data_IF_759964536522
#
_entry.id   IF_759964536522
#
_cell.length_a   1.000
_cell.length_b   1.000
_cell.length_c   1.000
_cell.angle_alpha   90.00
_cell.angle_beta   90.00
_cell.angle_gamma   90.00
#
_symmetry.space_group_name_H-M   'P 1'
#
loop_
_entity.id
_entity.type
_entity.pdbx_description
1 polymer ?
#
# COMPACT_ATOMS: atom_id res chain seq x y z
N UNK A 1 -7.79 40.25 -0.19
CA UNK A 1 -8.15 39.64 -0.22
C UNK A 1 -7.18 38.06 -0.31
N UNK A 2 -5.97 38.19 -0.61
CA UNK A 2 -5.20 37.15 -0.81
C UNK A 2 -4.52 36.70 0.33
N UNK A 3 -4.62 37.86 1.29
CA UNK A 3 -3.85 37.36 2.44
C UNK A 3 -4.29 36.24 3.27
N UNK A 4 -5.69 35.91 3.23
CA UNK A 4 -6.42 35.41 4.50
C UNK A 4 -6.68 33.55 3.67
N UNK A 5 -6.34 33.61 2.32
CA UNK A 5 -6.35 32.00 1.82
C UNK A 5 -5.02 31.77 2.14
N UNK A 6 -3.64 32.74 1.70
CA UNK A 6 -2.00 32.52 2.37
C UNK A 6 -2.75 31.62 3.35
N UNK A 7 -3.15 32.33 4.54
CA UNK A 7 -3.02 31.83 6.05
C UNK A 7 -4.04 30.64 6.21
N UNK A 8 -5.08 30.20 5.71
CA UNK A 8 -5.45 29.21 5.78
C UNK A 8 -4.88 27.92 5.07
N UNK A 9 -4.01 28.36 4.07
CA UNK A 9 -3.18 27.21 3.56
C UNK A 9 -2.23 26.79 4.56
N UNK A 10 -1.32 27.70 5.26
CA UNK A 10 -0.85 27.06 6.20
C UNK A 10 -1.30 26.52 7.33
N UNK A 11 -2.19 27.18 8.16
CA UNK A 11 -3.18 26.54 8.99
C UNK A 11 -3.62 25.12 8.51
N UNK A 12 -3.78 25.07 7.54
CA UNK A 12 -4.39 23.55 7.08
C UNK A 12 -2.93 22.69 6.78
N UNK A 13 -2.22 22.75 6.28
CA UNK A 13 -0.55 22.38 6.04
C UNK A 13 0.17 21.66 7.77
N UNK A 14 -0.34 22.74 8.49
CA UNK A 14 0.48 22.96 9.88
C UNK A 14 -0.69 21.43 10.86
N UNK A 15 -1.71 21.67 10.71
CA UNK A 15 -2.75 20.89 11.57
C UNK A 15 -2.51 19.95 11.12
N UNK A 16 -2.32 19.24 9.75
CA UNK A 16 -2.52 18.12 9.12
C UNK A 16 -0.90 17.72 9.18
N UNK A 17 0.02 18.21 9.52
CA UNK A 17 1.74 17.38 9.52
C UNK A 17 1.37 17.00 11.51
N UNK A 18 0.80 17.80 12.53
CA UNK A 18 0.73 17.69 13.76
C UNK A 18 -0.46 16.30 14.36
N UNK A 19 -1.09 16.17 12.84
CA UNK A 19 -2.10 14.73 13.22
C UNK A 19 -1.34 13.70 12.38
N UNK A 20 -0.52 13.87 11.38
CA UNK A 20 0.30 12.93 10.92
C UNK A 20 1.74 12.70 11.95
N UNK A 21 1.76 13.36 12.78
CA UNK A 21 3.09 13.17 13.72
C UNK A 21 2.35 12.54 15.02
N UNK A 22 1.16 12.68 15.42
CA UNK A 22 0.63 12.75 16.67
C UNK A 22 -0.17 10.90 17.01
N UNK A 23 -0.15 10.75 18.05
CA UNK A 23 -1.14 9.21 18.07
C UNK A 23 -2.18 9.48 18.19
N UNK A 24 -3.00 9.31 17.34
CA UNK A 24 -4.69 9.36 17.35
C UNK A 24 -5.70 9.39 18.63
N UNK A 25 -5.24 8.46 19.09
CA UNK A 25 -6.27 8.07 20.15
C UNK A 25 -5.99 9.16 21.39
N UNK A 26 -5.01 10.18 21.47
CA UNK A 26 -4.70 10.87 22.33
C UNK A 26 -4.86 12.16 22.19
N UNK A 27 -5.25 13.36 20.97
CA UNK A 27 -5.17 13.91 20.21
C UNK A 27 -7.10 14.44 20.01
N UNK A 28 -6.96 15.53 20.82
CA UNK A 28 -8.63 16.53 20.33
C UNK A 28 -7.85 17.76 19.88
N UNK A 29 -9.33 18.04 19.05
CA UNK A 29 -9.04 19.56 18.36
C UNK A 29 -8.41 20.82 19.22
N UNK A 30 -8.76 20.51 19.90
CA UNK A 30 -8.18 21.58 20.85
C UNK A 30 -6.76 21.49 21.27
N UNK A 31 -6.08 20.25 21.38
CA UNK A 31 -4.66 20.18 21.13
C UNK A 31 -4.25 20.24 20.19
N UNK A 32 -4.80 20.13 19.17
CA UNK A 32 -4.38 20.50 17.59
C UNK A 32 -4.07 21.60 17.62
N UNK A 33 -5.13 22.09 17.93
CA UNK A 33 -5.34 24.24 17.83
C UNK A 33 -4.62 24.87 18.23
N UNK A 34 -4.17 24.16 19.38
CA UNK A 34 -2.81 24.69 20.62
C UNK A 34 -1.60 24.85 20.14
N UNK A 35 -1.29 23.67 19.59
CA UNK A 35 -0.06 23.09 19.08
C UNK A 35 0.33 23.90 17.45
N UNK A 36 -0.76 23.67 17.05
CA UNK A 36 -0.60 24.78 15.83
C UNK A 36 -0.96 26.17 15.65
N UNK A 37 -1.35 27.11 16.96
CA UNK A 37 -1.35 28.23 16.88
C UNK A 37 0.18 28.56 18.04
N UNK A 38 0.70 27.84 18.17
CA UNK A 38 2.02 28.14 18.81
C UNK A 38 3.15 27.60 17.56
N UNK A 39 2.78 26.63 16.51
CA UNK A 39 3.82 26.46 15.37
C UNK A 39 3.85 27.35 14.68
N UNK A 40 2.56 28.29 14.42
CA UNK A 40 2.13 29.82 13.28
C UNK A 40 2.51 30.58 14.00
N UNK A 41 2.47 30.92 15.35
CA UNK A 41 2.47 32.05 15.95
C UNK A 41 1.12 33.07 15.88
N UNK A 42 0.34 32.35 15.52
CA UNK A 42 -0.81 32.73 14.93
C UNK A 42 -1.99 32.35 16.38
N UNK A 43 -2.83 33.13 16.85
CA UNK A 43 -3.98 32.76 17.73
C UNK A 43 -5.36 32.12 16.78
N UNK A 44 -5.07 31.30 16.82
CA UNK A 44 -6.21 30.26 15.99
C UNK A 44 -7.29 29.93 17.34
N UNK A 45 -7.57 30.55 18.42
CA UNK A 45 -8.98 30.81 19.51
C UNK A 45 -9.85 31.10 18.85
N UNK A 46 -10.06 32.25 17.83
CA UNK A 46 -11.19 32.60 16.83
C UNK A 46 -12.26 32.34 16.58
N UNK A 47 -13.42 32.59 16.13
CA UNK A 47 -14.46 31.65 16.11
C UNK A 47 -14.14 30.75 14.41
N UNK A 48 -13.60 31.91 13.53
CA UNK A 48 -13.39 31.62 12.38
C UNK A 48 -12.08 30.71 12.03
N UNK A 49 -11.27 30.53 12.82
CA UNK A 49 -10.20 30.02 12.38
C UNK A 49 -9.96 28.41 12.94
N UNK A 50 -11.07 28.42 14.47
CA UNK A 50 -11.69 27.43 15.36
C UNK A 50 -12.35 26.18 14.31
N UNK A 51 -13.63 27.12 13.45
CA UNK A 51 -14.44 26.22 12.80
C UNK A 51 -13.76 25.86 11.15
N UNK A 52 -12.63 26.62 11.02
CA UNK A 52 -11.47 26.05 9.97
C UNK A 52 -10.67 24.58 10.47
N UNK A 53 -10.03 25.25 11.17
CA UNK A 53 -9.12 23.52 12.22
C UNK A 53 -10.24 22.61 12.17
N UNK A 54 -10.99 22.80 12.76
CA UNK A 54 -12.66 21.44 12.67
C UNK A 54 -12.82 20.78 11.57
N UNK A 55 -12.78 21.88 10.78
CA UNK A 55 -13.25 21.23 9.43
C UNK A 55 -11.75 20.38 8.92
N UNK A 56 -10.66 20.68 8.61
CA UNK A 56 -9.15 20.02 8.59
C UNK A 56 -9.88 18.60 9.42
N UNK A 57 -9.81 18.86 10.15
CA UNK A 57 -9.72 17.47 11.29
C UNK A 57 -10.53 16.54 10.87
N UNK A 58 -11.76 17.15 10.77
CA UNK A 58 -12.25 16.35 10.14
C UNK A 58 -12.56 15.55 9.24
N UNK A 59 -11.92 16.17 7.99
CA UNK A 59 -11.31 15.74 6.72
C UNK A 59 -10.35 14.81 6.61
N UNK A 60 -9.51 15.06 7.16
CA UNK A 60 -8.17 14.33 7.76
C UNK A 60 -8.54 12.75 8.31
N UNK A 61 -9.66 13.02 9.46
CA UNK A 61 -10.31 11.85 9.79
C UNK A 61 -10.90 11.03 9.20
N UNK A 62 -12.17 11.01 8.23
CA UNK A 62 -12.66 11.26 6.87
C UNK A 62 -11.97 10.31 6.04
N UNK A 63 -10.76 10.62 5.21
CA UNK A 63 -9.71 10.52 4.30
C UNK A 63 -9.13 9.03 4.94
N UNK A 64 -9.03 9.11 6.37
CA UNK A 64 -7.77 7.89 7.17
C UNK A 64 -8.91 6.70 7.20
N UNK A 65 -9.97 7.04 7.29
CA UNK A 65 -11.24 6.02 7.24
C UNK A 65 -11.04 5.65 6.32
N UNK A 66 -11.42 6.31 5.31
CA UNK A 66 -11.70 5.55 3.53
C UNK A 66 -10.03 4.67 3.09
N UNK A 67 -9.15 5.29 3.22
CA UNK A 67 -8.28 4.99 3.13
C UNK A 67 -7.62 3.17 3.81
N UNK A 68 -8.11 3.26 5.52
CA UNK A 68 -8.44 2.27 6.09
C UNK A 68 -9.64 0.93 5.55
N UNK A 69 -10.52 1.75 5.48
CA UNK A 69 -11.58 1.03 4.60
C UNK A 69 -11.37 0.15 3.64
N UNK A 70 -10.66 1.00 2.55
CA UNK A 70 -10.11 0.44 1.15
C UNK A 70 -8.96 -1.04 1.56
N UNK A 71 -8.35 -0.59 2.58
CA UNK A 71 -7.51 -1.54 2.55
C UNK A 71 -7.67 -2.70 3.11
N UNK A 72 -8.40 -2.64 4.25
CA UNK A 72 -9.73 -3.93 5.00
C UNK A 72 -10.15 -4.42 4.11
N UNK A 73 -11.11 -3.85 2.85
CA UNK A 73 -11.63 -4.28 1.61
C UNK A 73 -10.94 -4.86 0.67
N UNK A 74 -9.29 -4.32 0.38
CA UNK A 74 -8.75 -5.37 -0.57
C UNK A 74 -8.07 -6.44 0.31
N UNK A 75 -7.89 -6.27 1.71
CA UNK A 75 -7.21 -7.49 2.26
C UNK A 75 -8.44 -8.71 2.62
N UNK A 76 -9.76 -8.46 3.10
CA UNK A 76 -10.61 -9.02 2.73
C UNK A 76 -11.00 -9.48 1.19
N UNK A 77 -10.82 -8.82 0.15
CA UNK A 77 -10.98 -9.36 -0.98
C UNK A 77 -9.99 -10.73 -1.62
N UNK A 78 -8.61 -10.50 -0.73
CA UNK A 78 -7.44 -11.08 -1.02
C UNK A 78 -8.00 -12.49 -0.45
N UNK A 79 -8.32 -12.31 1.07
CA UNK A 79 -8.90 -13.45 1.57
C UNK A 79 -10.03 -14.42 1.17
N UNK A 80 -11.14 -13.62 0.49
CA UNK A 80 -11.73 -14.43 -0.02
C UNK A 80 -11.79 -15.02 -1.62
N UNK A 81 -10.19 -14.52 -2.29
CA UNK A 81 -9.92 -15.06 -3.55
C UNK A 81 -8.70 -16.51 -2.85
N UNK A 82 -8.06 -16.01 -2.18
CA UNK A 82 -7.74 -17.28 -1.07
C UNK A 82 -8.26 -18.77 -1.12
N UNK A 83 -9.69 -18.45 -0.21
CA UNK A 83 -10.42 -19.48 0.12
C UNK A 83 -11.21 -20.29 -0.84
N UNK A 84 -11.05 -19.90 -2.17
CA UNK A 84 -11.68 -20.99 -2.93
C UNK A 84 -10.29 -21.97 -3.95
N UNK A 85 -10.42 -22.59 -3.38
CA UNK A 85 -9.42 -24.09 -3.44
C UNK A 85 -7.69 -23.45 -4.37
N UNK A 86 -7.42 -23.67 -2.70
CA UNK A 86 -6.29 -23.89 -2.49
C UNK A 86 -5.51 -25.09 -3.69
N UNK A 87 -4.99 -24.56 -4.94
CA UNK A 87 -3.98 -25.41 -5.99
C UNK A 87 -3.05 -25.39 -5.49
N UNK A 88 -2.20 -26.54 -5.98
CA UNK A 88 -0.91 -27.16 -5.54
C UNK A 88 -0.28 -27.76 -6.97
N UNK A 89 0.99 -27.64 -6.94
CA UNK A 89 1.39 -28.82 -8.12
C UNK A 89 2.01 -30.13 -7.74
N UNK A 90 2.33 -30.82 -8.77
CA UNK A 90 2.99 -31.86 -8.63
C UNK A 90 4.08 -32.43 -7.73
N UNK A 91 4.55 -31.17 -6.94
CA UNK A 91 5.64 -31.29 -5.73
C UNK A 91 5.07 -31.02 -4.68
N UNK A 92 3.66 -30.46 -4.58
CA UNK A 92 2.75 -30.01 -3.45
C UNK A 92 3.17 -28.57 -2.95
N UNK A 93 3.97 -28.36 -3.55
CA UNK A 93 4.00 -26.44 -3.73
C UNK A 93 2.31 -25.68 -4.29
N UNK A 94 2.31 -24.71 -3.18
CA UNK A 94 1.11 -23.98 -3.10
C UNK A 94 0.85 -22.85 -3.92
N UNK A 95 0.27 -23.37 -4.95
CA UNK A 95 -0.07 -22.33 -6.44
C UNK A 95 -0.53 -21.26 -5.41
N UNK A 96 -0.07 -20.23 -6.19
CA UNK A 96 -0.69 -18.60 -5.64
C UNK A 96 -1.19 -17.95 -6.87
N UNK A 97 -0.59 -18.32 -8.03
CA UNK A 97 -0.87 -17.49 -9.10
C UNK A 97 -0.65 -18.29 -10.38
N UNK A 98 -1.33 -18.51 -11.89
CA UNK A 98 -0.70 -18.66 -13.10
C UNK A 98 -0.93 -17.49 -13.72
N UNK A 99 0.75 -17.13 -13.86
CA UNK A 99 1.16 -16.45 -14.89
C UNK A 99 0.84 -16.49 -16.91
N UNK A 100 0.51 -18.13 -17.00
CA UNK A 100 0.28 -18.27 -18.03
C UNK A 100 -0.01 -19.77 -18.12
N UNK A 101 -0.53 -20.60 -18.89
CA UNK A 101 -0.70 -21.91 -18.98
C UNK A 101 0.89 -22.53 -18.64
N UNK A 102 1.96 -22.49 -18.79
CA UNK A 102 3.09 -22.95 -18.56
C UNK A 102 3.96 -21.78 -17.81
N UNK A 103 3.45 -21.33 -17.03
CA UNK A 103 4.61 -20.14 -15.87
C UNK A 103 3.11 -20.12 -14.75
N UNK A 104 3.75 -20.04 -13.25
CA UNK A 104 3.70 -20.14 -12.28
C UNK A 104 4.50 -19.22 -11.15
N UNK A 105 3.25 -18.92 -10.13
CA UNK A 105 3.92 -18.46 -8.94
C UNK A 105 3.53 -18.99 -7.86
N UNK A 106 4.65 -20.08 -7.26
CA UNK A 106 4.41 -20.82 -6.14
C UNK A 106 4.98 -20.61 -4.38
N UNK A 107 4.54 -20.82 -3.59
CA UNK A 107 5.52 -20.88 -2.75
C UNK A 107 5.93 -22.38 -2.01
N UNK A 108 6.82 -22.21 -2.13
CA UNK A 108 7.70 -23.70 -1.99
C UNK A 108 9.00 -23.14 -0.69
N UNK A 109 8.93 -24.60 -0.01
CA UNK A 109 9.88 -25.28 1.35
C UNK A 109 10.90 -25.73 0.60
N UNK A 110 12.12 -24.98 0.65
CA UNK A 110 13.32 -25.54 0.18
C UNK A 110 14.69 -25.33 1.59
N UNK A 111 14.58 -26.47 2.82
CA UNK A 111 15.63 -26.50 3.48
C UNK A 111 15.31 -25.77 4.76
N UNK A 112 13.81 -25.59 4.91
CA UNK A 112 12.96 -24.84 5.81
C UNK A 112 13.25 -23.43 5.65
N UNK A 113 13.06 -22.92 4.47
CA UNK A 113 13.18 -21.18 4.00
C UNK A 113 11.99 -21.76 2.87
N UNK A 114 11.45 -20.26 3.49
CA UNK A 114 10.31 -19.97 2.35
C UNK A 114 10.84 -19.10 1.42
N UNK A 115 10.21 -19.54 -0.01
CA UNK A 115 10.68 -19.69 -1.14
C UNK A 115 9.34 -18.72 -2.27
N UNK A 116 9.35 -17.76 -2.82
CA UNK A 116 8.54 -17.38 -3.60
C UNK A 116 8.66 -17.82 -5.10
N UNK A 117 8.73 -19.14 -5.70
CA UNK A 117 9.37 -19.26 -6.90
C UNK A 117 8.41 -18.96 -7.93
N UNK A 118 8.70 -18.11 -9.12
CA UNK A 118 8.76 -17.57 -10.21
C UNK A 118 9.14 -18.42 -11.35
N UNK A 119 8.19 -19.31 -11.91
CA UNK A 119 8.76 -20.81 -12.55
C UNK A 119 8.53 -20.97 -13.96
N UNK A 120 8.24 -20.90 -14.83
CA UNK A 120 8.58 -21.88 -16.01
C UNK A 120 8.17 -23.62 -16.24
N UNK A 121 6.98 -24.37 -16.57
CA UNK A 121 6.89 -25.51 -16.54
C UNK A 121 6.77 -26.36 -17.86
N UNK A 122 6.91 -27.73 -17.78
CA UNK A 122 7.26 -28.52 -19.03
C UNK A 122 6.22 -29.66 -18.35
N UNK A 123 5.24 -29.97 -19.75
CA UNK A 123 4.82 -31.48 -19.25
C UNK A 123 5.37 -32.55 -20.08
N UNK A 124 5.35 -33.67 -18.79
CA UNK A 124 6.40 -34.47 -19.42
C UNK A 124 5.49 -36.17 -18.35
N UNK A 125 5.48 -36.94 -19.47
CA UNK A 125 4.68 -38.39 -19.16
C UNK A 125 3.25 -37.64 -17.98
N UNK A 126 2.56 -36.93 -18.71
CA UNK A 126 1.20 -36.36 -17.97
C UNK A 126 1.43 -35.82 -16.54
N UNK A 127 2.60 -35.13 -16.59
CA UNK A 127 3.20 -34.39 -15.19
C UNK A 127 3.56 -33.05 -15.46
N UNK A 128 3.42 -32.11 -14.35
CA UNK A 128 4.00 -30.49 -15.36
C UNK A 128 5.25 -30.47 -14.46
N UNK A 129 6.33 -30.56 -14.98
CA UNK A 129 7.94 -30.33 -14.31
C UNK A 129 8.54 -28.86 -14.40
N UNK A 130 9.09 -28.36 -13.21
CA UNK A 130 9.86 -27.12 -13.08
C UNK A 130 10.92 -27.34 -14.08
N UNK A 131 10.98 -25.98 -15.05
CA UNK A 131 11.98 -26.05 -15.95
C UNK A 131 13.04 -25.09 -15.33
N UNK A 132 14.20 -24.94 -16.06
CA UNK A 132 15.38 -24.04 -15.03
C UNK A 132 15.37 -22.82 -15.50
N UNK A 133 14.19 -22.36 -16.35
CA UNK A 133 13.79 -20.94 -16.45
C UNK A 133 13.08 -20.29 -15.13
N UNK A 134 13.11 -19.60 -14.39
CA UNK A 134 12.82 -19.01 -13.26
C UNK A 134 13.39 -18.41 -12.18
N UNK A 135 12.88 -18.04 -11.44
CA UNK A 135 14.09 -17.46 -9.86
C UNK A 135 13.03 -18.19 -9.14
N UNK A 136 13.96 -18.61 -8.09
CA UNK A 136 13.10 -18.52 -6.10
C UNK A 136 14.06 -17.42 -5.19
N UNK A 137 12.61 -16.86 -5.06
CA UNK A 137 13.52 -15.52 -4.49
C UNK A 137 12.98 -15.75 -2.79
N UNK A 138 13.86 -15.39 -2.03
CA UNK A 138 13.93 -15.39 -1.08
C UNK A 138 12.76 -14.02 -0.35
N UNK A 139 12.46 -14.06 1.07
CA UNK A 139 11.51 -13.08 1.53
C UNK A 139 12.22 -11.52 1.45
N UNK A 140 13.04 -11.90 1.33
CA UNK A 140 14.17 -10.56 1.75
C UNK A 140 14.08 -9.81 0.16
N UNK A 141 13.96 -10.76 -0.97
CA UNK A 141 14.39 -10.22 -2.17
C UNK A 141 13.08 -10.54 -2.70
N UNK A 142 11.81 -10.69 -2.32
CA UNK A 142 10.60 -10.71 -2.57
C UNK A 142 10.21 -8.87 -1.38
N UNK A 143 10.98 -8.83 -0.91
CA UNK A 143 10.38 -8.19 -0.05
C UNK A 143 11.18 -6.41 -1.28
N UNK A 144 12.12 -6.61 -1.17
CA UNK A 144 13.11 -5.82 -1.96
C UNK A 144 12.35 -5.86 -3.47
N UNK A 145 11.86 -6.78 -4.67
CA UNK A 145 10.98 -6.54 -5.18
C UNK A 145 9.88 -5.43 -5.19
N UNK A 146 8.82 -5.74 -4.38
CA UNK A 146 7.61 -5.32 -4.15
C UNK A 146 8.04 -3.84 -3.78
N UNK A 147 8.73 -3.83 -3.09
CA UNK A 147 9.04 -2.10 -3.26
C UNK A 147 9.27 -1.52 -4.42
N UNK A 148 9.89 -1.89 -5.39
CA UNK A 148 10.43 -1.51 -6.40
C UNK A 148 8.97 -1.59 -7.63
N UNK A 149 7.85 -2.28 -7.10
CA UNK A 149 6.90 -2.83 -8.38
C UNK A 149 6.33 -1.26 -8.50
N UNK A 150 6.20 -0.76 -8.28
CA UNK A 150 5.47 1.09 -9.02
C UNK A 150 6.47 1.50 -9.63
N UNK A 151 8.33 1.42 -9.33
CA UNK A 151 8.83 1.93 -10.68
C UNK A 151 9.27 0.97 -11.91
N UNK A 152 8.72 -0.18 -11.64
CA UNK A 152 8.80 -1.43 -12.23
C UNK A 152 7.67 -0.95 -13.80
N UNK A 153 6.17 -0.80 -13.12
CA UNK A 153 4.69 -0.26 -13.74
C UNK A 153 5.34 1.20 -14.57
N UNK A 154 6.18 2.20 -13.55
CA UNK A 154 6.50 3.23 -14.46
C UNK A 154 7.33 3.42 -15.80
N UNK A 155 8.35 1.93 -15.85
CA UNK A 155 8.82 1.92 -16.61
C UNK A 155 8.66 1.43 -17.83
N UNK A 156 7.62 0.23 -17.87
CA UNK A 156 7.01 -0.52 -18.67
C UNK A 156 6.00 1.03 -19.50
N UNK A 157 5.17 1.74 -18.71
CA UNK A 157 4.70 2.42 -19.44
C UNK A 157 5.32 3.42 -20.37
N UNK A 158 6.36 4.00 -19.80
CA UNK A 158 7.33 4.79 -20.71
C UNK A 158 8.17 3.80 -21.88
N UNK A 159 7.87 2.55 -22.05
CA UNK A 159 8.45 1.84 -22.70
C UNK A 159 7.30 1.40 -24.25
N UNK A 160 5.97 1.16 -23.39
CA UNK A 160 5.06 0.97 -24.18
C UNK A 160 4.57 2.10 -25.17
N UNK A 161 4.97 3.47 -24.75
CA UNK A 161 4.28 4.92 -25.24
C UNK A 161 5.57 5.16 -26.26
N UNK A 162 6.72 4.61 -26.46
CA UNK A 162 7.71 4.44 -27.14
C UNK A 162 7.74 4.09 -28.50
N UNK A 163 6.71 2.63 -29.06
CA UNK A 163 6.48 2.28 -29.54
C UNK A 163 5.28 2.24 -30.20
N UNK A 164 4.74 3.71 -30.15
CA UNK A 164 3.50 4.34 -30.94
C UNK A 164 3.93 5.40 -31.86
#
# INVERSE_FOLDING_TARGET
MEDDTETKGRIEETVRKILEESNMDEVTESKIRKQASKELAIDLSQPHFKAFVKQVVEAFLHEKHEQQQKLEEEEEEQRERGSKDKEYDDDGDLIICKLSDKRRVTIQDFRGKTLVSIREYYRKDGKDLPSSKGISLTEEQWSTFKKNVPAIEKAIKKLESRDI
#
